data_IF_367798046096
#
_entry.id   IF_367798046096
#
_cell.length_a   1.000
_cell.length_b   1.000
_cell.length_c   1.000
_cell.angle_alpha   90.00
_cell.angle_beta   90.00
_cell.angle_gamma   90.00
#
_symmetry.space_group_name_H-M   'P 1'
#
loop_
_entity.id
_entity.type
_entity.pdbx_description
1 polymer ?
#
# COMPACT_ATOMS: atom_id res chain seq x y z
N UNK A 1 4.82 9.01 0.03
CA UNK A 1 3.87 9.72 -1.21
C UNK A 1 2.42 9.95 -0.57
N UNK A 2 1.80 11.55 -1.83
CA UNK A 2 0.92 12.21 -1.34
C UNK A 2 -0.42 11.71 -2.34
N UNK A 3 -0.39 10.37 -2.35
CA UNK A 3 -0.87 9.84 -3.33
C UNK A 3 -1.01 8.58 -4.12
N UNK A 4 -1.63 8.03 -5.34
CA UNK A 4 -1.38 7.06 -6.74
C UNK A 4 -1.56 7.59 -7.25
N UNK A 5 -1.27 6.59 -8.28
CA UNK A 5 -1.55 6.72 -10.22
C UNK A 5 -1.51 5.18 -10.59
N UNK A 6 -2.03 4.97 -11.53
CA UNK A 6 -2.12 3.97 -12.46
C UNK A 6 -1.79 4.32 -14.53
N UNK A 7 -1.77 3.23 -14.60
CA UNK A 7 -1.89 2.83 -16.62
C UNK A 7 -3.06 2.11 -16.80
N UNK A 8 -3.57 3.36 -18.19
CA UNK A 8 -4.36 1.60 -18.98
C UNK A 8 -4.14 0.71 -19.48
N UNK A 9 -4.10 -0.76 -19.44
CA UNK A 9 -4.33 -1.65 -20.23
C UNK A 9 -3.69 -1.17 -21.53
N UNK A 10 -2.05 -1.92 -21.26
CA UNK A 10 -1.34 -2.01 -22.32
C UNK A 10 -0.67 -0.73 -22.98
N UNK A 11 -0.64 0.35 -21.63
CA UNK A 11 0.00 1.72 -21.78
C UNK A 11 1.36 1.61 -20.53
N UNK A 12 1.91 2.75 -21.04
CA UNK A 12 3.18 3.10 -20.13
C UNK A 12 2.76 4.35 -19.62
N UNK A 13 1.68 5.30 -20.40
CA UNK A 13 1.16 6.50 -19.61
C UNK A 13 0.62 6.76 -18.40
N UNK A 14 0.88 7.34 -17.53
CA UNK A 14 0.26 7.39 -15.49
C UNK A 14 -0.80 8.29 -16.39
N UNK A 15 -1.48 7.54 -15.77
CA UNK A 15 -2.96 8.19 -15.40
C UNK A 15 -3.61 8.33 -14.50
N UNK A 16 -4.94 9.03 -14.06
CA UNK A 16 -6.18 8.50 -12.76
C UNK A 16 -5.38 9.04 -11.58
N UNK A 17 -4.32 10.20 -11.46
CA UNK A 17 -3.58 10.41 -10.19
C UNK A 17 -4.88 10.55 -8.96
N UNK A 18 -4.71 9.80 -8.15
CA UNK A 18 -5.21 10.19 -6.54
C UNK A 18 -4.73 10.46 -5.65
N UNK A 19 -4.97 11.33 -4.99
CA UNK A 19 -3.81 11.97 -3.80
C UNK A 19 -5.15 12.26 -2.26
N UNK A 20 -4.29 12.12 -1.61
CA UNK A 20 -5.05 12.17 0.13
C UNK A 20 -6.04 13.47 0.30
N UNK A 21 -6.35 14.80 -0.22
CA UNK A 21 -7.56 15.02 -0.92
C UNK A 21 -9.17 15.06 -0.89
N UNK A 22 -8.50 13.73 -1.89
CA UNK A 22 -9.70 12.75 -2.66
C UNK A 22 -10.10 11.96 -1.64
N UNK A 23 -9.27 11.39 -1.25
CA UNK A 23 -9.60 10.18 -0.04
C UNK A 23 -10.32 10.81 1.19
N UNK A 24 -10.15 12.56 1.77
CA UNK A 24 -11.43 12.75 2.18
C UNK A 24 -12.65 12.86 1.88
N UNK A 25 -13.25 12.71 0.61
CA UNK A 25 -14.31 12.57 -0.09
C UNK A 25 -14.74 11.50 -0.30
N UNK A 26 -14.20 10.69 -0.17
CA UNK A 26 -14.61 9.16 0.57
C UNK A 26 -15.62 8.68 1.26
N UNK A 27 -16.90 7.96 0.83
CA UNK A 27 -18.16 7.66 1.64
C UNK A 27 -18.51 6.80 1.50
N UNK A 28 -17.47 5.48 1.05
CA UNK A 28 -17.80 3.89 1.60
C UNK A 28 -18.71 3.37 2.78
N UNK A 29 -18.94 4.13 3.81
CA UNK A 29 -19.12 3.29 4.63
C UNK A 29 -18.50 2.41 5.52
N UNK A 30 -19.13 1.23 5.86
CA UNK A 30 -18.86 0.11 6.13
C UNK A 30 -18.43 -0.60 5.05
N UNK A 31 -18.03 -0.37 3.94
CA UNK A 31 -17.98 -1.31 2.75
C UNK A 31 -16.38 -1.28 2.87
N UNK A 32 -15.64 -1.49 3.55
CA UNK A 32 -14.05 -1.43 4.21
C UNK A 32 -12.81 -1.94 3.37
N UNK A 33 -12.02 -1.92 2.28
CA UNK A 33 -11.46 -3.12 1.84
C UNK A 33 -9.88 -2.99 2.58
N UNK A 34 -9.34 -4.09 2.21
CA UNK A 34 -8.01 -4.50 2.52
C UNK A 34 -7.18 -3.46 1.21
N UNK A 35 -6.60 -2.66 1.41
CA UNK A 35 -5.70 -1.88 0.54
C UNK A 35 -4.29 -2.57 0.28
N UNK A 36 -4.08 -3.11 -0.61
CA UNK A 36 -2.30 -3.59 -0.84
C UNK A 36 -2.28 -2.12 -1.89
N UNK A 37 -0.82 -1.39 -1.46
CA UNK A 37 -0.18 -0.35 -2.23
C UNK A 37 0.82 -0.88 -2.68
N UNK A 38 1.05 -1.75 -4.22
CA UNK A 38 1.84 -1.89 -5.07
C UNK A 38 2.78 -0.06 -5.63
N UNK A 39 3.37 0.52 -4.57
CA UNK A 39 3.80 2.04 -4.77
C UNK A 39 4.71 2.97 -3.78
N UNK A 40 5.33 3.06 -3.95
CA UNK A 40 6.69 3.89 -3.70
C UNK A 40 6.30 4.62 -1.92
N UNK A 41 6.80 5.06 -0.74
CA UNK A 41 6.28 5.64 0.26
C UNK A 41 4.74 5.80 0.48
N UNK A 42 3.43 4.98 0.37
CA UNK A 42 2.47 5.34 0.69
C UNK A 42 2.11 4.77 2.05
N UNK A 43 3.37 4.49 2.75
CA UNK A 43 2.88 4.06 4.26
C UNK A 43 4.39 4.89 4.76
N UNK A 44 4.85 5.87 4.44
CA UNK A 44 6.29 6.64 4.71
C UNK A 44 6.03 7.36 6.60
N UNK A 45 5.72 6.10 7.23
CA UNK A 45 5.36 7.06 8.54
C UNK A 45 6.09 8.31 9.37
N UNK A 46 6.87 8.92 8.55
CA UNK A 46 7.61 10.33 8.89
C UNK A 46 7.19 11.50 7.65
N UNK A 47 6.13 10.92 7.20
CA UNK A 47 5.68 12.40 6.39
C UNK A 47 5.03 13.42 6.92
N UNK A 48 5.87 14.17 6.51
CA UNK A 48 5.89 15.79 6.68
C UNK A 48 5.70 17.23 6.17
N UNK A 49 5.41 18.05 6.37
CA UNK A 49 5.27 19.25 5.07
C UNK A 49 6.47 19.14 4.45
N UNK A 50 7.62 18.95 4.34
CA UNK A 50 8.83 18.91 3.50
C UNK A 50 8.58 18.05 2.51
N UNK A 51 7.94 17.01 2.35
CA UNK A 51 7.48 16.18 1.65
C UNK A 51 6.73 16.48 0.23
N UNK A 52 5.30 17.39 0.94
CA UNK A 52 4.60 18.29 0.66
C UNK A 52 4.83 19.42 -0.46
N UNK A 53 5.75 20.21 0.06
CA UNK A 53 6.53 20.85 -0.97
C UNK A 53 7.36 20.19 -1.83
N UNK A 54 7.89 19.22 -1.72
CA UNK A 54 8.72 17.97 -3.10
C UNK A 54 7.52 18.18 -3.83
N UNK A 55 6.53 18.30 -3.51
CA UNK A 55 5.41 18.25 -4.66
C UNK A 55 4.86 19.56 -4.59
N UNK A 56 5.05 20.44 -4.43
CA UNK A 56 4.86 22.14 -4.98
C UNK A 56 3.87 22.14 -3.84
N UNK A 57 3.27 21.77 -3.04
CA UNK A 57 2.14 22.26 -1.85
C UNK A 57 3.24 23.67 -1.11
N UNK A 58 3.01 24.75 -0.82
CA UNK A 58 3.27 25.82 -0.44
C UNK A 58 2.81 26.02 1.11
N UNK A 59 3.46 24.52 1.72
CA UNK A 59 3.10 24.84 3.41
C UNK A 59 4.53 25.23 4.21
N UNK A 60 3.99 26.64 4.84
CA UNK A 60 5.12 27.68 5.15
C UNK A 60 5.48 27.18 7.01
N UNK A 61 5.02 26.10 7.19
CA UNK A 61 5.61 25.48 8.61
C UNK A 61 6.00 24.11 8.48
N UNK A 62 6.48 23.85 9.45
CA UNK A 62 7.05 22.16 9.48
C UNK A 62 5.73 21.10 10.83
N UNK A 63 5.19 20.67 10.00
CA UNK A 63 3.99 19.98 10.58
C UNK A 63 4.26 18.61 9.89
N UNK A 64 4.40 17.50 11.06
CA UNK A 64 3.53 16.00 10.32
C UNK A 64 2.16 16.11 10.02
N UNK A 65 2.20 14.98 9.09
CA UNK A 65 0.85 14.57 8.66
C UNK A 65 0.69 12.73 8.54
N UNK A 66 -0.53 12.29 8.75
CA UNK A 66 -0.85 11.25 8.60
C UNK A 66 0.10 10.04 6.82
N UNK A 67 0.65 9.50 6.98
CA UNK A 67 1.37 8.48 5.52
C UNK A 67 -0.48 9.08 4.36
N UNK A 68 -0.37 8.41 3.16
CA UNK A 68 -1.45 8.25 2.46
C UNK A 68 -1.99 6.80 3.30
N UNK A 69 -1.45 5.67 3.07
CA UNK A 69 -1.94 4.44 3.62
C UNK A 69 -2.63 4.57 5.22
N UNK A 70 -2.28 5.57 6.05
CA UNK A 70 -2.73 5.31 7.37
C UNK A 70 -4.34 6.71 7.19
N UNK A 71 -4.05 7.42 6.89
CA UNK A 71 -5.02 8.78 6.94
C UNK A 71 -6.46 7.62 5.73
N UNK A 72 -6.12 6.96 4.86
CA UNK A 72 -7.06 5.77 4.57
C UNK A 72 -7.69 4.84 5.41
N UNK A 73 -7.02 4.57 6.64
CA UNK A 73 -7.30 3.24 7.57
C UNK A 73 -8.16 4.28 8.31
N UNK A 74 -7.90 5.47 8.95
CA UNK A 74 -8.20 6.61 10.10
C UNK A 74 -9.35 7.69 9.54
N UNK A 75 -9.87 6.94 8.07
CA UNK A 75 -11.21 8.32 7.50
C UNK A 75 -12.20 7.86 7.99
N UNK A 76 -12.85 8.61 8.48
CA UNK A 76 -14.37 8.56 9.00
C UNK A 76 -15.31 8.39 7.84
N UNK A 77 -16.36 7.76 8.14
CA UNK A 77 -17.43 7.62 7.03
C UNK A 77 -17.19 6.73 5.95
N UNK A 78 -16.13 5.91 5.95
CA UNK A 78 -15.22 5.47 4.33
C UNK A 78 -13.55 4.93 5.38
N UNK A 79 -13.00 5.11 3.74
CA UNK A 79 -11.43 4.44 4.06
C UNK A 79 -11.43 3.05 3.50
N UNK A 80 -10.31 2.34 4.40
CA UNK A 80 -9.91 0.86 4.39
C UNK A 80 -10.23 0.38 5.37
N UNK A 81 -10.25 -0.49 5.58
CA UNK A 81 -10.20 -1.18 6.99
C UNK A 81 -8.83 -1.70 7.42
N UNK A 82 -8.00 -2.34 6.78
CA UNK A 82 -6.31 -2.25 6.91
C UNK A 82 -5.68 -1.87 6.02
N UNK A 83 -4.71 -1.93 5.61
CA UNK A 83 -3.57 -1.12 4.32
C UNK A 83 -2.31 -1.95 4.24
N UNK A 84 -1.80 -2.38 3.68
CA UNK A 84 -0.35 -2.69 3.10
C UNK A 84 0.43 -1.72 2.30
N UNK A 85 1.41 -0.96 2.48
CA UNK A 85 2.36 -0.15 1.50
C UNK A 85 3.65 0.10 2.05
N UNK A 86 4.41 0.60 1.42
CA UNK A 86 5.92 0.74 1.56
C UNK A 86 6.20 2.05 2.47
N UNK A 87 7.19 1.74 2.98
CA UNK A 87 7.61 3.22 4.16
C UNK A 87 9.10 3.88 3.30
N UNK A 88 9.18 3.02 2.42
CA UNK A 88 10.32 3.55 1.37
C UNK A 88 10.33 3.29 -0.34
N UNK A 89 11.23 3.33 -1.07
CA UNK A 89 10.78 2.71 -2.62
C UNK A 89 10.45 1.23 -2.71
N UNK A 90 9.54 1.26 -3.23
CA UNK A 90 8.77 -0.24 -3.23
C UNK A 90 9.59 -0.21 -5.17
N UNK A 91 10.69 -0.96 -4.89
CA UNK A 91 10.97 -2.04 -6.34
C UNK A 91 9.64 -2.94 -7.07
N UNK A 92 9.99 -2.93 -8.07
CA UNK A 92 9.13 -3.91 -8.94
C UNK A 92 9.88 -4.37 -10.03
N UNK A 93 9.94 -6.05 -10.15
CA UNK A 93 10.36 -6.58 -11.22
C UNK A 93 9.78 -7.35 -11.85
N UNK A 94 8.68 -6.81 -12.86
CA UNK A 94 7.75 -7.08 -13.84
C UNK A 94 8.42 -7.25 -15.43
N UNK A 95 7.73 -8.20 -16.24
CA UNK A 95 8.18 -8.33 -17.68
C UNK A 95 6.83 -8.93 -18.39
N UNK A 96 6.71 -9.22 -19.68
CA UNK A 96 6.06 -9.83 -20.67
C UNK A 96 5.99 -11.12 -19.82
N UNK A 97 6.72 -11.62 -19.17
CA UNK A 97 6.42 -13.17 -18.59
C UNK A 97 5.98 -13.14 -17.57
N UNK A 98 5.87 -12.55 -16.67
CA UNK A 98 4.68 -12.33 -15.73
C UNK A 98 5.56 -11.26 -14.57
N UNK A 99 5.26 -11.66 -13.03
CA UNK A 99 5.59 -10.87 -11.74
C UNK A 99 7.12 -11.63 -11.53
N UNK A 100 8.08 -11.35 -11.28
CA UNK A 100 9.06 -11.93 -10.75
C UNK A 100 9.77 -11.51 -9.03
N UNK A 101 9.74 -10.39 -8.92
CA UNK A 101 10.04 -10.02 -7.66
C UNK A 101 9.15 -8.50 -7.32
N UNK A 102 10.04 -7.98 -6.10
CA UNK A 102 9.62 -6.72 -5.79
C UNK A 102 8.41 -6.70 -5.14
N UNK A 103 7.82 -5.29 -4.97
CA UNK A 103 6.58 -4.63 -4.78
C UNK A 103 5.14 -5.90 -5.40
N UNK A 104 5.36 -5.95 -6.83
CA UNK A 104 4.10 -6.88 -7.45
C UNK A 104 4.28 -8.40 -6.76
N UNK A 105 5.86 -8.53 -6.62
CA UNK A 105 5.15 -10.06 -6.84
C UNK A 105 5.01 -10.74 -4.69
N UNK A 106 5.00 -9.74 -3.72
CA UNK A 106 4.71 -9.81 -2.40
C UNK A 106 3.47 -9.35 -2.48
N UNK A 107 2.91 -8.32 -3.65
CA UNK A 107 1.01 -8.17 -3.63
C UNK A 107 0.52 -9.21 -3.76
N UNK A 108 1.34 -9.89 -5.05
CA UNK A 108 0.44 -11.12 -5.73
C UNK A 108 0.81 -12.45 -4.84
N UNK A 109 1.60 -12.39 -3.77
CA UNK A 109 1.90 -13.82 -3.06
C UNK A 109 0.82 -13.45 -1.43
N UNK A 110 0.39 -12.18 -1.36
CA UNK A 110 -0.81 -11.71 -0.60
C UNK A 110 -1.72 -11.93 -0.62
N UNK A 111 -1.84 -11.29 -1.78
CA UNK A 111 -3.72 -12.13 -2.23
C UNK A 111 -3.65 -13.24 -2.66
N UNK A 112 -2.74 -14.32 -2.81
CA UNK A 112 -2.93 -15.88 -3.10
C UNK A 112 -2.93 -16.16 -1.56
N UNK A 113 -2.41 -15.89 -0.53
CA UNK A 113 -2.58 -16.39 0.78
C UNK A 113 -3.81 -16.49 1.48
N UNK A 114 -4.76 -15.96 0.85
CA UNK A 114 -5.90 -15.60 1.14
C UNK A 114 -6.92 -17.05 0.62
N UNK A 115 -6.03 -18.16 0.00
CA UNK A 115 -6.82 -19.42 0.03
C UNK A 115 -6.15 -20.35 0.94
N UNK A 116 -5.33 -20.08 1.75
CA UNK A 116 -4.79 -20.88 2.83
C UNK A 116 -4.97 -20.12 4.32
N UNK A 117 -5.31 -18.95 4.53
CA UNK A 117 -5.87 -18.36 5.67
C UNK A 117 -6.57 -16.80 5.09
N UNK A 118 -7.57 -16.22 6.11
CA UNK A 118 -8.19 -15.39 6.23
C UNK A 118 -7.85 -14.65 7.10
N UNK A 119 -6.61 -14.57 7.90
CA UNK A 119 -6.48 -13.60 9.13
C UNK A 119 -5.45 -12.67 8.02
N UNK A 120 -5.55 -11.55 8.62
CA UNK A 120 -5.29 -10.42 7.39
C UNK A 120 -3.45 -10.80 8.03
N UNK A 121 -3.04 -10.95 8.98
CA UNK A 121 -1.58 -10.97 9.98
C UNK A 121 -0.98 -11.70 9.08
N UNK A 122 -1.27 -13.24 9.55
CA UNK A 122 -1.36 -14.30 8.54
C UNK A 122 -1.00 -14.42 7.22
N UNK A 123 -1.96 -13.60 6.52
CA UNK A 123 -1.90 -13.50 4.92
C UNK A 123 -0.40 -12.79 4.81
N UNK A 124 -0.95 -11.62 5.61
CA UNK A 124 1.06 -11.36 4.94
C UNK A 124 2.16 -11.57 5.62
N UNK A 125 2.29 -12.69 6.55
CA UNK A 125 3.18 -12.74 6.80
C UNK A 125 3.80 -14.46 5.91
N UNK A 126 2.36 -14.91 5.56
CA UNK A 126 2.65 -16.03 4.52
C UNK A 126 3.09 -15.45 3.47
N UNK A 127 2.86 -14.38 2.49
CA UNK A 127 2.91 -13.64 1.75
C UNK A 127 4.65 -13.34 1.61
N UNK A 128 4.75 -12.36 2.59
CA UNK A 128 6.55 -12.74 3.32
C UNK A 128 7.44 -13.68 3.04
N UNK A 129 6.59 -14.92 3.53
CA UNK A 129 7.28 -16.71 3.37
C UNK A 129 7.54 -16.60 2.08
N UNK A 130 6.81 -17.06 1.09
CA UNK A 130 6.75 -17.07 0.14
C UNK A 130 7.54 -16.32 -1.12
N UNK A 131 7.56 -14.84 -0.56
CA UNK A 131 8.47 -13.75 -1.88
C UNK A 131 9.70 -14.50 -1.23
N UNK A 132 10.47 -15.02 0.11
CA UNK A 132 11.49 -15.55 0.59
C UNK A 132 12.00 -16.51 0.01
N UNK A 133 11.18 -17.80 -0.42
CA UNK A 133 11.13 -18.34 -1.00
C UNK A 133 11.24 -19.00 -2.54
N UNK A 134 10.46 -17.85 -2.92
CA UNK A 134 10.83 -17.88 -4.41
C UNK A 134 11.69 -16.58 -5.47
N UNK A 135 12.09 -15.49 -4.62
CA UNK A 135 12.54 -14.42 -5.02
C UNK A 135 14.11 -14.85 -4.28
N UNK A 136 13.71 -14.92 -3.04
CA UNK A 136 15.24 -15.40 -1.96
C UNK A 136 15.32 -13.48 -1.16
N UNK A 137 16.81 -13.36 -1.18
CA UNK A 137 16.97 -12.55 0.07
C UNK A 137 17.24 -11.59 -0.55
N UNK A 138 15.98 -10.61 -1.08
CA UNK A 138 15.81 -9.33 -0.93
C UNK A 138 14.95 -9.16 0.05
N UNK A 139 16.09 -7.88 0.92
CA UNK A 139 15.34 -7.47 2.32
C UNK A 139 14.87 -6.18 2.22
N UNK A 140 15.10 -5.46 1.57
CA UNK A 140 14.36 -4.16 1.06
C UNK A 140 12.82 -4.46 0.82
N UNK A 141 12.81 -5.41 -0.26
CA UNK A 141 11.23 -5.51 -0.36
C UNK A 141 10.42 -5.70 1.06
N UNK A 142 10.93 -6.80 1.98
CA UNK A 142 10.25 -7.09 3.02
C UNK A 142 10.36 -6.32 4.05
N UNK A 143 11.46 -5.56 4.38
CA UNK A 143 11.65 -4.74 5.42
C UNK A 143 10.92 -3.37 5.48
N UNK A 144 10.83 -2.92 4.31
CA UNK A 144 9.92 -1.38 3.32
C UNK A 144 8.59 -1.58 3.67
N UNK A 145 8.24 -2.73 3.16
CA UNK A 145 6.13 -3.29 3.48
C UNK A 145 5.84 -2.97 4.91
N UNK A 146 4.77 -2.46 5.33
CA UNK A 146 4.03 -2.42 6.06
C UNK A 146 2.49 -2.46 6.73
N UNK A 147 2.34 -3.54 7.25
CA UNK A 147 0.39 -3.88 7.79
C UNK A 147 -0.06 -2.80 8.13
N UNK A 148 -0.71 -1.60 7.99
CA UNK A 148 -1.74 -0.87 8.94
C UNK A 148 -3.21 -1.34 9.14
N UNK A 149 -2.95 -1.22 10.25
CA UNK A 149 -4.74 -2.03 10.46
C UNK A 149 -4.42 -3.02 11.78
N UNK A 150 -5.16 -3.63 12.10
CA UNK A 150 -5.83 -4.70 12.67
C UNK A 150 -5.23 -6.34 12.42
N UNK A 151 -3.96 -6.63 12.88
CA UNK A 151 -3.82 -7.69 11.89
C UNK A 151 -4.42 -9.17 12.36
N UNK A 152 -5.09 -9.25 13.45
CA UNK A 152 -6.30 -10.07 13.55
C UNK A 152 -7.33 -10.11 13.36
N UNK A 153 -7.92 -9.24 12.34
CA UNK A 153 -8.48 -8.98 11.32
C UNK A 153 -9.53 -10.05 10.22
N UNK A 154 -10.07 -11.20 10.29
CA UNK A 154 -10.39 -12.26 9.23
C UNK A 154 -10.91 -11.23 7.88
N UNK A 155 -10.46 -11.45 7.24
CA UNK A 155 -11.09 -10.97 6.01
C UNK A 155 -12.06 -11.70 5.24
N UNK A 156 -13.39 -11.29 4.93
CA UNK A 156 -14.38 -11.45 4.26
C UNK A 156 -15.39 -11.87 5.44
N UNK A 157 -15.27 -11.80 7.07
CA UNK A 157 -15.85 -11.20 7.96
C UNK A 157 -16.07 -12.64 8.76
N UNK A 158 -16.34 -12.85 9.39
CA UNK A 158 -17.17 -14.29 10.64
C UNK A 158 -17.72 -15.19 9.94
#
# INVERSE_FOLDING_TARGET
>A
EYGFATHPIGSDEWIGNYYTPYAAALLNGYKLPVMFFDACLTAKLDFNSSDLRGYGIPIPFDITFPCFAWFLVKKPMGGAIATIGATRVAFTHVSSTGVHAGASRLALDFFSSYHNTTMLGEMFAEAQIKYLENVGRDYYTLEEFILLGDPSLKVGGY
#
